data_IF_694046609034
#
_entry.id   IF_694046609034
#
_cell.length_a   1.000
_cell.length_b   1.000
_cell.length_c   1.000
_cell.angle_alpha   90.00
_cell.angle_beta   90.00
_cell.angle_gamma   90.00
#
_symmetry.space_group_name_H-M   'P 1'
#
loop_
_entity.id
_entity.type
_entity.pdbx_description
1 polymer ?
#
# COMPACT_ATOMS: atom_id res chain seq x y z
N UNK A 1 0.18 16.08 -66.24
CA UNK A 1 0.67 17.63 -66.09
C UNK A 1 0.85 17.24 -64.60
N UNK A 2 2.48 18.22 -64.65
CA UNK A 2 2.77 18.64 -63.42
C UNK A 2 3.16 18.16 -62.46
N UNK A 3 4.17 18.31 -61.06
CA UNK A 3 5.16 18.56 -60.97
C UNK A 3 5.90 17.80 -59.98
N UNK A 4 7.69 17.57 -59.79
CA UNK A 4 8.12 17.96 -59.18
C UNK A 4 7.97 17.41 -57.81
N UNK A 5 9.40 17.20 -56.79
CA UNK A 5 10.78 17.41 -56.44
C UNK A 5 11.36 16.04 -55.70
N UNK A 6 12.49 15.65 -56.08
CA UNK A 6 14.08 16.05 -55.62
C UNK A 6 14.56 16.03 -54.34
N UNK A 7 15.66 15.57 -53.89
CA UNK A 7 16.68 15.12 -54.45
C UNK A 7 17.25 14.41 -53.09
N UNK A 8 18.22 13.28 -53.41
CA UNK A 8 18.71 12.67 -52.11
C UNK A 8 20.04 12.64 -52.39
N UNK A 9 21.22 13.40 -52.55
CA UNK A 9 22.28 13.21 -52.53
C UNK A 9 23.51 12.34 -51.32
N UNK A 10 23.89 11.30 -51.92
CA UNK A 10 25.11 10.66 -50.67
C UNK A 10 26.62 10.73 -51.81
N UNK A 11 27.67 11.36 -51.07
CA UNK A 11 28.73 10.73 -51.58
C UNK A 11 29.55 10.85 -50.11
N UNK A 12 30.46 10.16 -49.71
CA UNK A 12 31.76 10.65 -48.52
C UNK A 12 32.88 10.87 -48.77
N UNK A 13 33.62 10.46 -48.51
CA UNK A 13 35.44 10.31 -48.39
C UNK A 13 35.84 11.53 -47.36
N UNK A 14 36.97 11.60 -46.93
CA UNK A 14 38.02 10.62 -46.51
C UNK A 14 38.60 11.39 -44.77
N UNK A 15 38.59 10.42 -43.94
CA UNK A 15 39.61 10.56 -42.68
C UNK A 15 41.07 10.88 -43.00
N UNK A 16 41.93 11.67 -42.73
CA UNK A 16 43.29 11.59 -42.51
C UNK A 16 43.88 12.57 -41.06
N UNK A 17 44.01 11.43 -39.95
CA UNK A 17 45.71 12.04 -39.42
C UNK A 17 45.66 13.35 -38.69
N UNK A 18 45.73 13.44 -37.61
CA UNK A 18 46.59 13.50 -36.60
C UNK A 18 46.24 14.49 -35.58
N UNK A 19 46.47 14.26 -34.09
CA UNK A 19 46.97 14.74 -33.14
C UNK A 19 48.39 16.15 -32.96
N UNK A 20 47.31 16.94 -32.46
CA UNK A 20 47.98 18.29 -31.68
C UNK A 20 47.26 18.25 -30.60
N UNK A 21 47.71 17.87 -29.05
CA UNK A 21 47.03 18.59 -27.95
C UNK A 21 47.28 19.95 -27.96
N UNK A 22 46.36 20.85 -27.71
CA UNK A 22 47.02 22.24 -26.87
C UNK A 22 46.12 22.23 -25.35
N UNK A 23 46.23 22.10 -24.67
CA UNK A 23 45.70 22.08 -23.43
C UNK A 23 45.46 23.44 -23.10
N UNK A 24 44.49 23.79 -22.78
CA UNK A 24 43.80 25.62 -23.09
C UNK A 24 42.65 25.24 -21.65
N UNK A 25 43.03 25.37 -20.62
CA UNK A 25 42.70 25.83 -18.71
C UNK A 25 41.69 26.41 -18.97
N UNK A 26 40.34 25.51 -18.48
CA UNK A 26 38.66 26.07 -18.60
C UNK A 26 38.61 25.40 -17.10
N UNK A 27 38.86 26.10 -16.11
CA UNK A 27 38.69 25.71 -14.69
C UNK A 27 36.87 25.57 -14.29
N UNK A 28 36.46 24.60 -14.08
CA UNK A 28 34.96 24.31 -13.86
C UNK A 28 34.56 24.63 -12.16
N UNK A 29 33.75 26.02 -12.37
CA UNK A 29 33.35 26.43 -11.04
C UNK A 29 31.65 24.94 -11.06
N UNK A 30 31.96 23.74 -10.49
CA UNK A 30 30.98 22.93 -10.66
C UNK A 30 30.90 21.94 -9.12
N UNK A 31 31.28 22.73 -8.51
CA UNK A 31 31.71 21.91 -6.86
C UNK A 31 30.59 22.59 -6.09
N UNK A 32 30.12 23.94 -5.76
CA UNK A 32 29.66 24.48 -4.74
C UNK A 32 28.36 24.59 -5.24
N UNK A 33 28.14 24.09 -6.29
CA UNK A 33 26.27 23.94 -6.64
C UNK A 33 25.91 22.52 -6.25
N UNK A 34 26.75 21.56 -6.55
CA UNK A 34 26.68 19.98 -5.97
C UNK A 34 26.77 20.41 -4.26
N UNK A 35 27.79 20.78 -3.90
CA UNK A 35 27.27 20.91 -2.74
C UNK A 35 26.45 21.36 -1.44
N UNK A 36 25.99 22.61 -2.37
CA UNK A 36 24.33 23.23 -1.79
C UNK A 36 23.24 22.66 -2.12
N UNK A 37 23.26 21.80 -2.70
CA UNK A 37 22.06 20.86 -3.26
C UNK A 37 22.27 19.56 -2.38
N UNK A 38 23.78 19.32 -1.95
CA UNK A 38 23.33 18.10 -1.10
C UNK A 38 23.13 18.70 0.32
N UNK A 39 23.75 19.77 0.84
CA UNK A 39 23.55 20.54 2.03
C UNK A 39 21.76 20.70 2.32
N UNK A 40 21.29 20.76 1.53
CA UNK A 40 19.63 21.20 0.86
C UNK A 40 19.31 20.31 1.44
N UNK A 41 19.51 19.18 0.50
CA UNK A 41 18.58 17.78 1.14
C UNK A 41 19.00 17.22 2.21
N UNK A 42 20.38 17.27 2.61
CA UNK A 42 20.61 17.05 3.90
C UNK A 42 19.96 17.54 5.01
N UNK A 43 19.35 19.23 4.97
CA UNK A 43 18.62 19.80 6.14
C UNK A 43 17.14 19.50 5.69
N UNK A 44 16.76 18.62 4.52
CA UNK A 44 15.41 18.12 4.25
C UNK A 44 15.04 17.29 4.82
N UNK A 45 16.23 15.97 4.59
CA UNK A 45 16.20 15.35 5.49
C UNK A 45 15.61 14.79 6.47
N UNK A 46 16.89 15.77 7.66
CA UNK A 46 17.03 16.02 8.50
C UNK A 46 15.60 16.74 9.27
N UNK A 47 15.34 18.16 8.77
CA UNK A 47 14.12 18.33 9.07
C UNK A 47 12.34 17.15 9.12
N UNK A 48 12.57 16.46 8.28
CA UNK A 48 11.71 15.19 7.96
C UNK A 48 11.57 14.50 8.56
N UNK A 49 13.06 13.99 9.60
CA UNK A 49 13.10 13.26 10.36
C UNK A 49 12.50 13.41 11.64
N UNK A 50 13.22 14.82 12.02
CA UNK A 50 12.61 15.52 13.66
C UNK A 50 11.18 16.17 13.17
N UNK A 51 10.50 16.20 12.24
CA UNK A 51 9.26 16.76 11.93
C UNK A 51 8.48 15.13 12.60
N UNK A 52 8.73 13.71 11.69
CA UNK A 52 8.77 12.64 11.99
C UNK A 52 8.86 11.93 13.84
N UNK A 53 10.22 12.08 14.27
CA UNK A 53 10.13 12.45 15.97
C UNK A 53 9.19 12.70 16.87
N UNK A 54 8.99 14.22 16.31
CA UNK A 54 8.00 15.49 17.07
C UNK A 54 6.44 14.55 17.18
N UNK A 55 5.97 14.45 15.70
CA UNK A 55 4.41 14.05 15.52
C UNK A 55 4.17 11.99 16.39
N UNK A 56 5.80 11.48 16.55
CA UNK A 56 5.75 10.16 17.20
C UNK A 56 5.48 10.54 18.46
N UNK A 57 6.37 11.25 19.11
CA UNK A 57 6.26 11.72 20.32
C UNK A 57 5.06 12.33 20.71
N UNK A 58 3.87 13.14 20.36
CA UNK A 58 2.88 13.44 20.39
C UNK A 58 2.02 12.55 20.57
N UNK A 59 1.97 11.73 19.76
CA UNK A 59 0.84 10.18 19.33
C UNK A 59 1.23 9.64 20.89
N UNK A 60 2.58 9.12 20.64
CA UNK A 60 2.75 8.40 22.20
C UNK A 60 2.58 8.71 23.50
N UNK A 61 2.78 10.33 24.09
CA UNK A 61 1.79 11.23 24.75
C UNK A 61 0.13 10.84 24.99
N UNK A 62 -0.02 11.12 23.69
CA UNK A 62 -1.76 10.66 23.67
C UNK A 62 -2.43 9.65 23.38
N UNK A 63 -1.45 8.47 22.76
CA UNK A 63 -1.68 7.02 23.45
C UNK A 63 -0.79 5.94 23.49
N UNK A 64 -0.67 5.89 25.36
CA UNK A 64 -0.08 4.92 25.69
C UNK A 64 -0.37 3.27 25.11
N UNK A 65 -1.03 2.86 24.81
CA UNK A 65 -1.20 1.93 24.17
C UNK A 65 -0.58 1.31 23.10
N UNK A 66 0.01 2.26 22.38
CA UNK A 66 0.78 2.18 20.84
C UNK A 66 1.91 2.49 21.23
N UNK A 67 2.44 2.90 22.80
CA UNK A 67 4.33 3.42 22.42
C UNK A 67 5.46 2.54 22.46
N UNK A 68 4.87 0.95 22.09
CA UNK A 68 5.72 -0.30 21.73
C UNK A 68 5.49 -0.38 20.24
N UNK A 69 4.99 0.41 19.86
CA UNK A 69 4.91 0.12 18.27
C UNK A 69 6.58 -0.04 17.18
N UNK A 70 6.82 -0.58 16.85
CA UNK A 70 8.06 -0.03 16.42
C UNK A 70 8.09 0.82 15.35
N UNK A 71 9.13 1.83 15.24
CA UNK A 71 9.07 3.01 14.18
C UNK A 71 9.11 2.06 12.71
N UNK A 72 9.94 1.23 12.35
CA UNK A 72 9.86 0.53 11.15
C UNK A 72 8.27 0.30 10.59
N UNK A 73 7.67 0.15 11.75
CA UNK A 73 6.20 -0.18 11.88
C UNK A 73 5.23 0.69 11.46
N UNK A 74 5.30 1.93 12.01
CA UNK A 74 5.05 3.42 11.60
C UNK A 74 4.99 4.32 10.69
N UNK A 75 6.47 3.79 10.24
CA UNK A 75 6.65 3.90 8.83
C UNK A 75 6.12 2.82 7.70
N UNK A 76 5.82 1.86 7.58
CA UNK A 76 5.57 0.77 6.80
C UNK A 76 3.48 1.30 6.81
N UNK A 77 2.94 1.62 7.90
CA UNK A 77 2.02 2.14 7.97
C UNK A 77 1.41 3.73 7.56
N UNK A 78 2.91 4.38 7.41
CA UNK A 78 2.88 5.47 6.56
C UNK A 78 2.30 5.86 4.98
N UNK A 79 1.99 4.12 4.60
CA UNK A 79 1.67 4.15 3.05
C UNK A 79 0.54 4.88 2.84
N UNK A 80 0.36 5.83 2.06
CA UNK A 80 -1.41 6.12 1.41
C UNK A 80 -1.91 5.49 0.57
N UNK A 81 -3.18 5.54 1.67
CA UNK A 81 -4.34 4.18 1.11
C UNK A 81 -3.92 3.63 0.54
N UNK A 82 -3.59 1.92 1.01
CA UNK A 82 -3.30 1.20 0.18
C UNK A 82 -4.31 1.10 -1.20
N UNK A 83 -4.01 0.98 -2.39
CA UNK A 83 -4.84 0.74 -3.38
C UNK A 83 -5.92 0.12 -3.54
N UNK A 84 -7.03 -0.10 -3.19
CA UNK A 84 -8.10 -0.87 -3.24
C UNK A 84 -8.11 -1.75 -4.07
N UNK A 85 -7.28 -2.56 -3.67
CA UNK A 85 -6.60 -3.72 -4.94
C UNK A 85 -7.58 -4.28 -5.54
N UNK A 86 -7.11 -4.34 -7.19
CA UNK A 86 -7.46 -4.73 -8.06
C UNK A 86 -8.95 -5.88 -7.59
N UNK A 87 -10.46 -5.87 -7.93
CA UNK A 87 -11.05 -6.79 -7.85
C UNK A 87 -10.93 -8.19 -8.10
N UNK A 88 -10.63 -8.93 -7.44
CA UNK A 88 -10.46 -10.40 -7.36
C UNK A 88 -11.80 -11.02 -7.07
N UNK A 89 -11.99 -11.97 -8.01
CA UNK A 89 -13.09 -12.87 -7.64
C UNK A 89 -12.55 -13.99 -7.26
N UNK A 90 -13.12 -14.56 -6.49
CA UNK A 90 -12.57 -16.43 -6.12
C UNK A 90 -14.07 -16.71 -5.74
N UNK A 91 -13.65 -18.27 -5.99
CA UNK A 91 -14.86 -18.86 -5.92
C UNK A 91 -14.47 -19.74 -4.26
N UNK A 92 -15.21 -19.18 -3.19
CA UNK A 92 -15.01 -19.47 -1.39
C UNK A 92 -15.93 -20.46 -0.62
N UNK A 93 -15.57 -21.34 -0.10
CA UNK A 93 -17.06 -21.65 0.59
C UNK A 93 -17.34 -20.35 1.54
N UNK A 94 -18.76 -20.14 1.91
CA UNK A 94 -19.27 -19.55 2.68
C UNK A 94 -20.86 -19.89 3.25
N UNK A 95 -20.87 -19.47 4.59
CA UNK A 95 -21.33 -19.52 5.52
C UNK A 95 -22.86 -18.84 5.32
N UNK A 96 -23.88 -19.15 4.54
CA UNK A 96 -25.08 -18.52 4.61
C UNK A 96 -26.15 -19.06 5.51
N UNK A 97 -26.78 -18.29 6.89
CA UNK A 97 -27.42 -18.98 7.88
C UNK A 97 -26.75 -19.74 8.77
N UNK A 98 -27.51 -20.53 9.48
CA UNK A 98 -26.91 -21.19 10.50
C UNK A 98 -26.22 -22.58 10.49
N UNK A 99 -26.82 -23.20 9.12
CA UNK A 99 -26.16 -24.92 9.34
C UNK A 99 -26.00 -25.16 7.78
N UNK A 100 -26.10 -23.98 7.07
CA UNK A 100 -25.72 -24.45 5.32
C UNK A 100 -24.47 -23.26 4.68
N UNK A 101 -23.31 -24.78 3.95
CA UNK A 101 -22.54 -24.07 3.75
C UNK A 101 -22.23 -24.12 2.12
N UNK A 102 -21.78 -24.08 1.16
CA UNK A 102 -22.06 -23.17 0.01
C UNK A 102 -20.92 -22.82 -0.67
N UNK A 103 -20.83 -23.16 -1.87
CA UNK A 103 -19.16 -22.91 -2.44
C UNK A 103 -19.89 -21.47 -3.58
N UNK A 104 -19.59 -20.00 -3.34
CA UNK A 104 -19.87 -19.33 -3.88
C UNK A 104 -18.75 -18.34 -4.67
N UNK A 105 -19.16 -17.91 -5.62
CA UNK A 105 -18.05 -16.59 -6.33
C UNK A 105 -18.03 -15.26 -5.67
N UNK A 106 -16.73 -14.78 -4.87
CA UNK A 106 -17.03 -13.65 -3.99
C UNK A 106 -16.24 -12.76 -4.21
N UNK A 107 -16.08 -11.56 -3.99
CA UNK A 107 -15.30 -10.37 -4.45
C UNK A 107 -14.24 -10.42 -3.25
N UNK A 108 -12.77 -10.35 -3.32
CA UNK A 108 -12.09 -10.10 -2.48
C UNK A 108 -12.20 -8.59 -2.40
N UNK A 109 -12.09 -8.14 -0.94
CA UNK A 109 -11.67 -6.72 -0.40
C UNK A 109 -10.66 -6.31 0.20
N UNK A 110 -9.67 -7.43 0.85
CA UNK A 110 -8.46 -7.42 1.17
C UNK A 110 -7.20 -7.29 -0.04
N UNK A 111 -6.19 -6.81 0.10
CA UNK A 111 -5.53 -6.36 -0.66
C UNK A 111 -4.71 -7.53 -1.19
N UNK A 112 -4.63 -8.52 0.17
CA UNK A 112 -4.61 -10.12 -0.20
C UNK A 112 -5.50 -11.42 0.05
N UNK A 113 -5.56 -11.99 -0.68
CA UNK A 113 -6.81 -13.29 -0.95
C UNK A 113 -6.51 -14.76 -0.06
N UNK A 114 -5.20 -14.74 0.22
CA UNK A 114 -4.58 -15.66 1.02
C UNK A 114 -3.81 -15.21 2.30
N UNK A 115 -3.89 -13.85 2.53
CA UNK A 115 -3.41 -13.35 4.07
C UNK A 115 -4.47 -14.85 5.43
N UNK A 116 -3.84 -13.82 6.61
CA UNK A 116 -4.37 -14.57 8.01
C UNK A 116 -6.23 -14.13 7.98
N UNK A 117 -6.28 -12.83 7.52
CA UNK A 117 -7.85 -12.79 7.02
C UNK A 117 -7.85 -12.04 6.33
N UNK A 118 -9.44 -12.78 5.55
CA UNK A 118 -9.49 -12.12 4.16
C UNK A 118 -11.10 -11.27 4.21
N UNK A 119 -11.09 -10.16 4.01
CA UNK A 119 -12.44 -9.82 3.86
C UNK A 119 -13.08 -10.09 2.25
N UNK A 120 -14.69 -10.42 2.37
CA UNK A 120 -14.78 -10.60 0.91
C UNK A 120 -16.42 -9.59 1.04
N UNK A 121 -16.95 -9.52 -0.20
CA UNK A 121 -18.20 -9.03 -0.75
C UNK A 121 -19.01 -10.87 -1.71
N UNK A 122 -19.64 -10.92 -0.89
CA UNK A 122 -20.96 -11.54 -2.00
C UNK A 122 -22.01 -10.93 -2.10
N UNK A 123 -21.95 -11.13 -3.96
CA UNK A 123 -22.70 -10.05 -4.37
C UNK A 123 -24.35 -10.45 -4.15
N UNK A 124 -25.23 -9.34 -4.41
CA UNK A 124 -26.77 -9.01 -4.12
C UNK A 124 -27.10 -10.16 -5.19
N UNK A 125 -28.08 -11.02 -4.74
CA UNK A 125 -28.98 -11.74 -5.74
C UNK A 125 -30.74 -11.20 -6.11
N UNK A 126 -31.21 -12.04 -6.68
CA UNK A 126 -32.69 -11.60 -6.96
C UNK A 126 -33.44 -11.65 -5.30
N UNK A 127 -32.87 -12.86 -4.71
CA UNK A 127 -33.81 -12.86 -3.33
C UNK A 127 -33.04 -12.59 -2.07
N UNK A 128 -31.70 -11.88 -2.66
CA UNK A 128 -30.61 -11.75 -1.17
C UNK A 128 -29.77 -10.63 -0.83
N UNK A 129 -29.75 -9.60 -0.24
CA UNK A 129 -28.69 -8.63 -0.35
C UNK A 129 -27.50 -8.88 -0.36
N UNK A 130 -26.28 -8.05 -0.81
CA UNK A 130 -24.93 -8.14 -1.06
C UNK A 130 -24.73 -8.44 0.72
N UNK A 131 -23.39 -9.36 0.95
CA UNK A 131 -22.87 -9.77 2.29
C UNK A 131 -21.32 -9.00 2.43
N UNK A 132 -21.46 -8.50 3.48
CA UNK A 132 -19.53 -9.05 3.96
C UNK A 132 -19.27 -9.84 4.97
N UNK A 133 -18.33 -11.06 4.19
CA UNK A 133 -17.94 -12.29 4.59
C UNK A 133 -16.50 -11.90 5.11
N UNK A 134 -15.81 -12.33 6.39
CA UNK A 134 -14.52 -12.63 6.93
C UNK A 134 -14.27 -14.15 6.71
N UNK A 135 -13.15 -14.24 7.18
CA UNK A 135 -12.25 -15.30 7.66
C UNK A 135 -10.70 -15.69 7.02
N UNK A 136 -10.14 -17.08 7.45
CA UNK A 136 -9.11 -16.96 7.20
C UNK A 136 -8.82 -17.25 5.66
N UNK A 137 -8.30 -16.74 5.29
CA UNK A 137 -7.85 -16.06 3.86
C UNK A 137 -6.85 -17.51 3.41
N UNK A 138 -5.44 -17.77 4.02
CA UNK A 138 -4.94 -18.82 3.50
C UNK A 138 -5.55 -20.63 3.57
N UNK A 139 -6.66 -20.89 3.93
CA UNK A 139 -7.07 -21.69 4.49
C UNK A 139 -8.46 -21.95 3.05
N UNK A 140 -8.90 -21.95 2.15
CA UNK A 140 -9.79 -21.85 1.59
C UNK A 140 -10.91 -23.19 1.38
N UNK A 141 -11.07 -24.45 2.62
CA UNK A 141 -11.97 -25.16 2.75
C UNK A 141 -12.82 -24.43 3.95
N UNK A 142 -12.11 -23.43 5.07
CA UNK A 142 -13.08 -22.69 6.05
C UNK A 142 -13.55 -21.73 5.21
N UNK A 143 -15.34 -22.37 5.37
CA UNK A 143 -16.31 -21.32 5.33
C UNK A 143 -16.01 -19.63 5.64
N UNK A 144 -16.09 -18.94 5.04
CA UNK A 144 -16.33 -17.03 5.06
C UNK A 144 -17.38 -16.75 6.23
N UNK A 145 -17.97 -16.19 7.37
CA UNK A 145 -18.82 -15.98 7.59
C UNK A 145 -19.46 -14.66 7.44
N UNK A 146 -20.42 -14.31 7.39
CA UNK A 146 -21.08 -13.15 7.64
C UNK A 146 -20.40 -12.19 8.69
N UNK A 147 -19.61 -11.08 8.01
CA UNK A 147 -19.13 -9.95 9.38
C UNK A 147 -20.18 -8.82 9.13
N UNK A 148 -20.62 -8.49 10.60
CA UNK A 148 -21.14 -7.30 10.89
C UNK A 148 -20.41 -5.96 11.15
N UNK A 149 -20.71 -4.94 10.34
CA UNK A 149 -19.99 -3.68 9.85
C UNK A 149 -19.61 -2.78 11.38
N UNK A 150 -19.32 -3.11 12.43
CA UNK A 150 -19.53 -2.57 13.62
C UNK A 150 -17.72 -3.13 14.43
N UNK A 151 -17.51 -2.02 15.25
CA UNK A 151 -16.60 -2.12 16.08
C UNK A 151 -15.62 -3.65 16.71
N UNK A 152 -17.38 -3.84 17.48
CA UNK A 152 -16.93 -4.90 18.05
C UNK A 152 -16.53 -6.74 17.37
N UNK A 153 -17.10 -6.52 16.17
CA UNK A 153 -17.23 -7.56 15.30
C UNK A 153 -15.69 -7.51 14.33
N UNK A 154 -15.33 -6.67 14.60
CA UNK A 154 -14.16 -6.33 13.76
C UNK A 154 -13.19 -6.75 14.22
N UNK A 155 -13.08 -6.00 15.64
CA UNK A 155 -11.83 -6.36 16.58
C UNK A 155 -12.00 -7.64 17.03
N UNK A 156 -12.75 -8.42 17.19
CA UNK A 156 -12.72 -9.78 17.50
C UNK A 156 -12.54 -10.74 16.65
N UNK A 157 -12.31 -9.98 15.38
CA UNK A 157 -11.49 -10.93 14.34
C UNK A 157 -10.17 -11.23 14.36
N UNK A 158 -9.91 -9.84 14.72
CA UNK A 158 -7.81 -9.43 15.14
C UNK A 158 -7.03 -10.17 16.36
N UNK A 159 -8.32 -10.46 17.26
CA UNK A 159 -7.89 -11.65 18.81
C UNK A 159 -6.83 -10.93 19.20
N UNK A 160 -5.33 -11.09 19.69
CA UNK A 160 -4.40 -10.34 20.20
C UNK A 160 -4.13 -9.60 19.60
N UNK A 161 -4.28 -9.10 18.37
CA UNK A 161 -4.01 -7.40 17.97
C UNK A 161 -4.78 -6.67 17.66
N UNK A 162 -6.31 -6.47 18.74
CA UNK A 162 -7.10 -5.76 19.01
C UNK A 162 -6.72 -4.03 19.26
N UNK A 163 -5.77 -4.32 19.96
CA UNK A 163 -5.07 -2.94 20.86
C UNK A 163 -4.69 -1.80 19.68
N UNK A 164 -3.61 -2.87 18.81
CA UNK A 164 -2.56 -2.22 17.46
C UNK A 164 -4.01 -1.49 16.27
N UNK A 165 -5.09 -2.82 16.06
CA UNK A 165 -6.30 -2.74 14.78
C UNK A 165 -6.67 -1.08 15.35
N UNK A 166 -6.95 -1.23 16.49
CA UNK A 166 -7.76 0.09 17.05
C UNK A 166 -7.14 1.51 17.04
N UNK A 167 -5.97 1.33 17.27
CA UNK A 167 -5.02 2.35 17.53
C UNK A 167 -4.88 2.90 16.03
N UNK A 168 -4.27 2.26 15.00
CA UNK A 168 -4.56 2.38 13.71
C UNK A 168 -5.56 3.19 13.42
N UNK A 169 -6.88 2.23 13.78
CA UNK A 169 -8.28 3.01 13.32
C UNK A 169 -8.29 4.57 14.24
N UNK A 170 -7.81 4.97 14.98
CA UNK A 170 -7.96 6.00 15.32
C UNK A 170 -7.07 7.02 14.71
N UNK A 171 -5.48 6.76 14.54
CA UNK A 171 -4.64 7.58 13.78
C UNK A 171 -4.88 8.28 12.59
N UNK A 172 -5.65 6.88 11.44
CA UNK A 172 -6.04 7.27 10.43
C UNK A 172 -7.22 7.79 10.12
N UNK A 173 -8.47 8.07 11.34
CA UNK A 173 -9.71 8.24 11.30
C UNK A 173 -10.60 7.17 10.61
N UNK A 174 -10.37 5.83 10.70
CA UNK A 174 -11.20 4.58 9.88
C UNK A 174 -12.56 4.75 10.71
N UNK A 175 -13.18 3.99 9.88
CA UNK A 175 -14.80 3.75 10.36
C UNK A 175 -14.77 2.53 10.65
N UNK A 176 -15.28 1.44 11.31
CA UNK A 176 -15.86 0.25 11.34
C UNK A 176 -16.80 -0.09 10.82
N UNK A 177 -17.85 1.16 10.14
CA UNK A 177 -18.96 1.16 9.28
C UNK A 177 -19.09 1.13 7.95
N UNK A 178 -17.44 1.20 8.19
CA UNK A 178 -17.63 2.01 6.42
C UNK A 178 -16.64 0.23 5.87
N UNK A 179 -17.09 -0.18 4.89
CA UNK A 179 -16.22 -1.13 3.93
C UNK A 179 -14.85 -1.35 3.81
N UNK A 180 -15.29 -0.14 2.99
CA UNK A 180 -13.36 0.18 2.27
C UNK A 180 -12.51 0.60 3.57
N UNK A 181 -12.47 1.22 4.66
CA UNK A 181 -11.94 1.11 6.26
C UNK A 181 -11.90 -0.51 6.70
N UNK A 182 -13.13 -0.89 7.04
CA UNK A 182 -12.56 -2.25 7.61
C UNK A 182 -11.96 -3.15 6.33
N UNK A 183 -12.30 -2.93 5.42
CA UNK A 183 -11.01 -3.42 4.68
C UNK A 183 -9.08 -3.44 4.28
N UNK A 184 -9.07 -1.81 4.84
CA UNK A 184 -7.82 -1.71 5.05
C UNK A 184 -7.19 -1.87 6.73
N UNK A 185 -8.26 -1.84 7.59
CA UNK A 185 -7.83 -2.32 8.79
C UNK A 185 -7.73 -3.58 8.71
N UNK A 186 -8.15 -4.87 8.26
CA UNK A 186 -7.81 -6.29 7.78
C UNK A 186 -6.94 -6.34 7.09
N UNK A 187 -6.61 -5.63 5.71
CA UNK A 187 -4.82 -5.21 5.57
C UNK A 187 -3.67 -4.60 6.31
N UNK A 188 -4.07 -3.83 7.11
CA UNK A 188 -3.16 -3.57 8.50
C UNK A 188 -3.22 -5.15 9.22
N UNK A 189 -4.22 -5.63 9.83
CA UNK A 189 -3.79 -6.75 10.28
C UNK A 189 -3.01 -7.68 9.77
N UNK A 190 -3.43 -8.33 8.63
CA UNK A 190 -2.76 -8.69 7.93
C UNK A 190 -1.21 -8.63 8.05
N UNK A 191 -0.75 -7.87 7.71
CA UNK A 191 0.60 -7.00 7.66
C UNK A 191 1.33 -7.37 9.11
N UNK A 192 0.56 -7.14 10.08
CA UNK A 192 1.12 -7.17 11.24
C UNK A 192 1.22 -9.02 11.31
N UNK A 193 0.37 -9.37 11.27
CA UNK A 193 0.18 -10.71 11.93
C UNK A 193 1.39 -11.42 10.61
N UNK A 194 2.19 -11.57 9.62
CA UNK A 194 2.65 -12.43 8.69
C UNK A 194 4.50 -11.78 9.22
N UNK A 195 4.39 -10.62 9.96
CA UNK A 195 6.00 -9.98 10.46
C UNK A 195 6.25 -10.79 11.95
N UNK A 196 4.94 -11.50 12.28
CA UNK A 196 5.75 -12.40 13.75
C UNK A 196 5.81 -13.70 13.67
N UNK A 197 5.93 -14.23 12.77
CA UNK A 197 6.21 -15.84 11.84
C UNK A 197 7.58 -15.53 12.07
#
# INVERSE_FOLDING_TARGET
MARKAQVGSTLQVAEVGSLRQVSSQLQEPSGMLATAQRLVEEQLLAQADSAVAMTIQEFRVANPETADLPAELAIALRRPAAPLGRRRFSTRLVRTGRWSTRREAVESLTCTDAGPLVLARLPATATTPAQLLAGPGYDKSVALRPLELTQEAVLHLCGARTAQVRAYAMLYNLRFEQVDDVARLLDYYNRLAVVAE
#
